data_IF_943614514766
#
_entry.id   IF_943614514766
#
_cell.length_a   1.000
_cell.length_b   1.000
_cell.length_c   1.000
_cell.angle_alpha   90.00
_cell.angle_beta   90.00
_cell.angle_gamma   90.00
#
_symmetry.space_group_name_H-M   'P 1'
#
loop_
_entity.id
_entity.type
_entity.pdbx_description
1 polymer ?
#
# COMPACT_ATOMS: atom_id res chain seq x y z
N UNK A 1 -10.74 -6.05 5.45
CA UNK A 1 -9.44 -6.00 4.09
C UNK A 1 -8.38 -4.79 5.06
N UNK A 2 -6.99 -5.20 5.50
CA UNK A 2 -6.57 -4.17 6.95
C UNK A 2 -6.26 -2.95 5.27
N UNK A 3 -6.43 -1.87 6.21
CA UNK A 3 -6.64 0.16 6.00
C UNK A 3 -5.22 0.71 6.78
N UNK A 4 -4.48 1.26 5.81
CA UNK A 4 -4.02 2.20 5.98
C UNK A 4 -4.21 3.51 6.35
N UNK A 5 -4.12 4.49 7.27
CA UNK A 5 -4.42 5.87 6.89
C UNK A 5 -3.27 6.86 7.09
N UNK A 6 -3.44 7.89 6.75
CA UNK A 6 -2.41 8.87 6.49
C UNK A 6 -3.06 9.97 6.02
N UNK A 7 -2.27 11.42 6.16
CA UNK A 7 -2.87 12.26 6.03
C UNK A 7 -2.26 13.44 4.89
N UNK A 8 -2.84 13.93 3.82
CA UNK A 8 -2.31 14.98 2.75
C UNK A 8 -2.58 15.51 2.22
N UNK A 9 -1.60 16.67 2.18
CA UNK A 9 -1.80 18.43 2.26
C UNK A 9 -1.71 18.62 0.97
N UNK A 10 -3.02 19.37 0.25
CA UNK A 10 -2.74 19.42 -1.11
C UNK A 10 -4.15 20.79 -1.38
N UNK A 11 -3.46 21.95 -2.41
CA UNK A 11 -4.36 22.98 -1.66
C UNK A 11 -4.58 24.02 -0.16
N UNK A 12 -3.88 24.06 0.19
CA UNK A 12 -3.50 24.26 1.91
C UNK A 12 -4.69 23.58 2.34
N UNK A 13 -5.31 22.54 1.88
CA UNK A 13 -6.48 21.81 2.81
C UNK A 13 -5.46 20.05 3.03
N UNK A 14 -6.56 19.76 4.76
CA UNK A 14 -5.97 18.55 4.78
C UNK A 14 -6.79 17.42 4.28
N UNK A 15 -6.15 16.33 3.73
CA UNK A 15 -7.37 14.91 3.52
C UNK A 15 -6.59 13.88 3.96
N UNK A 16 -7.45 13.10 4.36
CA UNK A 16 -7.71 11.76 5.31
C UNK A 16 -7.60 10.90 3.68
N UNK A 17 -6.36 9.86 4.12
CA UNK A 17 -6.10 9.30 2.62
C UNK A 17 -6.46 7.75 3.63
N UNK A 18 -7.26 6.51 2.89
CA UNK A 18 -6.87 5.21 3.39
C UNK A 18 -6.57 4.51 2.19
N UNK A 19 -4.96 3.79 2.33
CA UNK A 19 -4.76 3.12 1.71
C UNK A 19 -4.87 1.51 1.53
N UNK A 20 -4.96 1.07 0.53
CA UNK A 20 -5.47 -0.35 0.82
C UNK A 20 -4.47 -1.22 -0.02
N UNK A 21 -4.81 -2.73 -0.21
CA UNK A 21 -4.36 -3.27 -1.08
C UNK A 21 -5.38 -3.86 -2.05
N UNK A 22 -5.32 -3.47 -3.23
CA UNK A 22 -5.92 -3.94 -4.58
C UNK A 22 -6.39 -5.28 -4.76
N UNK A 23 -7.39 -5.76 -5.09
CA UNK A 23 -7.98 -7.23 -5.54
C UNK A 23 -6.82 -8.07 -6.41
N UNK A 24 -6.37 -7.66 -6.79
CA UNK A 24 -5.42 -7.49 -8.12
C UNK A 24 -4.01 -7.68 -7.71
N UNK A 25 -4.04 -7.29 -6.46
CA UNK A 25 -2.27 -6.35 -5.96
C UNK A 25 -2.24 -5.02 -5.74
N UNK A 26 -1.06 -4.16 -5.45
CA UNK A 26 -1.00 -2.81 -5.76
C UNK A 26 -1.52 -1.99 -4.81
N UNK A 27 -1.31 -0.77 -4.68
CA UNK A 27 -2.00 0.52 -4.11
C UNK A 27 -2.99 0.68 -4.28
N UNK A 28 -4.40 0.36 -3.37
CA UNK A 28 -5.40 1.41 -3.91
C UNK A 28 -5.72 2.75 -2.99
N UNK A 29 -5.70 3.95 -2.93
CA UNK A 29 -5.73 5.30 -2.25
C UNK A 29 -7.34 5.66 -2.18
N UNK A 30 -8.08 5.42 -1.37
CA UNK A 30 -9.37 6.44 -1.14
C UNK A 30 -9.34 7.98 -0.58
N UNK A 31 -9.87 8.93 -0.99
CA UNK A 31 -9.44 10.49 -0.08
C UNK A 31 -10.83 11.09 0.00
N UNK A 32 -10.72 11.66 1.59
CA UNK A 32 -11.64 12.27 2.36
C UNK A 32 -11.32 13.54 2.71
N UNK A 33 -11.98 14.38 2.69
CA UNK A 33 -11.75 15.55 3.38
C UNK A 33 -11.33 15.71 4.58
N UNK A 34 -10.42 16.47 5.42
CA UNK A 34 -9.86 15.59 6.89
C UNK A 34 -11.57 16.77 7.78
N UNK A 35 -11.58 17.73 7.23
CA UNK A 35 -12.69 18.60 7.65
C UNK A 35 -13.82 19.22 7.05
N UNK A 36 -14.96 18.93 7.61
CA UNK A 36 -16.81 18.61 7.33
C UNK A 36 -16.77 20.31 6.74
N UNK A 37 -15.62 21.58 7.00
CA UNK A 37 -16.31 22.22 6.25
C UNK A 37 -14.88 22.13 4.78
N UNK A 38 -14.27 21.36 4.44
CA UNK A 38 -13.83 21.40 3.34
C UNK A 38 -15.16 20.57 2.19
N UNK A 39 -15.71 21.43 1.74
CA UNK A 39 -16.84 21.06 0.67
C UNK A 39 -16.20 19.93 -0.25
N UNK A 40 -16.74 18.40 0.03
CA UNK A 40 -16.17 17.52 -0.40
C UNK A 40 -16.10 17.53 -1.90
N UNK A 41 -15.12 18.20 -2.51
CA UNK A 41 -15.23 18.51 -4.41
C UNK A 41 -14.43 16.86 -5.00
N UNK A 42 -15.26 16.19 -5.41
CA UNK A 42 -15.35 15.06 -5.86
C UNK A 42 -13.90 14.74 -7.14
N UNK A 43 -14.01 15.80 -7.86
CA UNK A 43 -13.02 16.49 -8.80
C UNK A 43 -11.58 16.57 -7.94
N UNK A 44 -11.57 17.29 -6.95
CA UNK A 44 -10.13 17.05 -5.88
C UNK A 44 -9.54 15.84 -5.52
N UNK A 45 -10.72 15.22 -4.86
CA UNK A 45 -9.89 13.77 -4.14
C UNK A 45 -10.22 13.17 -4.83
N UNK A 46 -11.21 12.65 -6.37
CA UNK A 46 -10.29 11.92 -7.33
C UNK A 46 -8.60 12.32 -7.84
N UNK A 47 -8.35 13.51 -7.96
CA UNK A 47 -7.38 13.86 -8.17
C UNK A 47 -6.32 13.50 -7.62
N UNK A 48 -6.24 13.50 -6.31
CA UNK A 48 -5.38 13.51 -5.17
C UNK A 48 -5.47 12.00 -4.73
N UNK A 49 -6.50 10.76 -5.38
CA UNK A 49 -6.46 9.59 -5.14
C UNK A 49 -5.75 8.73 -6.31
N UNK A 50 -5.74 9.37 -7.32
CA UNK A 50 -5.04 8.74 -8.76
C UNK A 50 -3.63 9.10 -8.77
N UNK A 51 -2.87 10.56 -8.27
CA UNK A 51 -1.99 10.38 -7.91
C UNK A 51 -1.58 9.84 -6.65
N UNK A 52 -1.96 9.73 -5.83
CA UNK A 52 -1.26 9.08 -4.57
C UNK A 52 -1.59 7.45 -4.93
N UNK A 53 -2.38 7.00 -5.37
CA UNK A 53 -2.36 5.59 -6.15
C UNK A 53 -1.46 5.28 -7.18
N UNK A 54 -1.07 6.06 -8.29
CA UNK A 54 0.36 6.39 -9.39
C UNK A 54 1.62 5.76 -8.72
N UNK A 55 1.59 7.44 -7.76
CA UNK A 55 2.82 7.18 -6.82
C UNK A 55 3.30 6.23 -6.14
N UNK A 56 2.61 5.16 -5.01
CA UNK A 56 2.68 4.80 -4.24
C UNK A 56 2.95 3.03 -5.17
N UNK A 57 2.25 2.59 -6.15
CA UNK A 57 2.17 1.64 -7.32
C UNK A 57 3.81 1.94 -8.10
N UNK A 58 4.11 3.19 -8.19
CA UNK A 58 5.51 3.17 -9.19
C UNK A 58 6.56 3.11 -8.01
N UNK A 59 6.60 3.36 -6.87
CA UNK A 59 7.71 3.28 -6.05
C UNK A 59 8.24 1.51 -6.20
N UNK A 60 9.93 1.45 -6.17
CA UNK A 60 10.54 0.15 -6.29
C UNK A 60 11.39 0.32 -5.16
N UNK A 61 10.85 -0.38 -4.46
CA UNK A 61 12.36 -0.61 -3.02
C UNK A 61 13.65 -1.79 -3.43
N UNK A 62 14.86 -1.17 -3.04
CA UNK A 62 15.55 -2.32 -3.69
C UNK A 62 15.94 -2.58 -2.12
N UNK A 63 16.42 -3.78 -1.79
CA UNK A 63 16.79 -4.73 -0.73
C UNK A 63 17.48 -5.51 -0.64
N UNK A 64 19.17 -5.74 -0.92
CA UNK A 64 20.25 -6.50 -0.88
C UNK A 64 19.28 -7.04 -2.35
N UNK A 65 19.90 -6.19 -4.07
CA UNK A 65 20.08 -6.40 -5.32
C UNK A 65 18.09 -7.02 -5.64
N UNK A 66 17.56 -6.88 -4.80
CA UNK A 66 15.96 -7.51 -4.85
C UNK A 66 15.01 -6.44 -5.45
N UNK A 67 14.59 -6.02 -6.12
CA UNK A 67 13.41 -4.55 -6.47
C UNK A 67 12.36 -5.17 -6.56
N UNK A 68 11.34 -4.73 -5.24
CA UNK A 68 10.28 -4.96 -4.69
C UNK A 68 9.29 -3.94 -4.90
N UNK A 69 7.70 -3.90 -5.33
CA UNK A 69 6.81 -2.96 -5.38
C UNK A 69 5.78 -3.12 -4.80
N UNK A 70 4.43 -2.73 -4.75
CA UNK A 70 3.73 -2.51 -3.69
C UNK A 70 2.89 -3.42 -4.12
N UNK A 71 3.09 -4.10 -5.14
CA UNK A 71 2.36 -5.33 -5.40
C UNK A 71 3.14 -7.00 -4.72
N UNK A 72 4.10 -6.72 -4.49
CA UNK A 72 4.68 -7.72 -3.20
C UNK A 72 4.50 -6.84 -2.02
N UNK A 73 4.11 -6.03 -1.31
CA UNK A 73 4.13 -5.78 -0.18
C UNK A 73 2.42 -5.92 0.38
N UNK A 74 2.31 -6.05 1.37
CA UNK A 74 1.20 -6.56 2.26
C UNK A 74 0.80 -5.00 3.60
N UNK A 75 -0.11 -4.09 3.47
CA UNK A 75 -0.23 -3.30 4.49
C UNK A 75 -0.91 -4.35 5.76
N UNK A 76 -0.19 -3.69 7.31
CA UNK A 76 -0.22 -4.73 8.19
C UNK A 76 -0.48 -3.67 9.26
N UNK A 77 -1.91 -4.19 9.99
CA UNK A 77 -1.53 -3.67 11.46
C UNK A 77 -0.76 -4.39 12.53
N UNK A 78 -0.30 -5.51 11.91
CA UNK A 78 0.74 -5.73 13.00
C UNK A 78 1.59 -5.14 13.28
N UNK A 79 2.04 -4.25 15.23
CA UNK A 79 2.67 -3.71 15.31
C UNK A 79 2.14 -2.61 16.35
N UNK A 80 2.68 -1.69 17.26
CA UNK A 80 2.19 -0.63 17.83
C UNK A 80 2.55 0.86 16.67
N UNK A 81 2.60 0.88 15.47
CA UNK A 81 2.39 2.21 14.58
C UNK A 81 2.30 1.45 13.07
N UNK A 82 1.12 1.67 12.33
CA UNK A 82 0.72 1.30 11.48
C UNK A 82 1.93 0.91 10.83
N UNK A 83 2.65 -0.11 9.81
CA UNK A 83 3.78 -0.41 8.92
C UNK A 83 3.21 -1.06 7.60
N UNK A 84 4.11 -0.85 6.64
CA UNK A 84 4.13 -1.63 5.77
C UNK A 84 5.10 -2.71 5.86
N UNK A 85 4.22 -4.28 5.56
CA UNK A 85 4.90 -5.09 5.62
C UNK A 85 4.98 -5.81 4.42
N UNK A 86 6.68 -6.57 3.75
CA UNK A 86 6.42 -7.05 2.84
C UNK A 86 5.75 -8.34 2.76
N UNK A 87 4.73 -8.39 2.09
CA UNK A 87 4.42 -9.51 1.41
C UNK A 87 4.87 -10.45 0.07
N UNK A 88 6.09 -10.95 0.51
CA UNK A 88 6.79 -11.48 -0.23
C UNK A 88 5.84 -13.14 -0.44
N UNK A 89 5.60 -13.29 -1.90
CA UNK A 89 4.64 -14.27 -2.48
C UNK A 89 5.99 -15.39 -3.23
N UNK A 90 6.51 -15.55 -1.90
CA UNK A 90 7.82 -16.58 -2.23
C UNK A 90 6.84 -18.05 -2.13
N UNK A 91 6.12 -18.38 -3.00
CA UNK A 91 6.17 -19.94 -3.33
C UNK A 91 7.49 -20.92 -2.76
N UNK A 92 7.51 -21.32 -1.49
CA UNK A 92 8.32 -22.28 -1.51
C UNK A 92 7.81 -24.00 -2.00
N UNK A 93 8.51 -23.93 -3.06
CA UNK A 93 8.21 -25.71 -3.66
C UNK A 93 9.55 -26.17 -2.90
N UNK A 94 8.61 -26.58 -1.77
CA UNK A 94 9.29 -28.02 -1.58
C UNK A 94 10.29 -28.64 -2.29
N UNK A 95 11.52 -28.78 -2.36
CA UNK A 95 11.98 -30.21 -3.18
C UNK A 95 11.93 -30.82 -2.36
N UNK A 96 11.67 -32.04 -2.66
CA UNK A 96 11.84 -33.64 -1.81
C UNK A 96 13.15 -33.57 -2.18
N UNK A 97 13.88 -33.42 -1.09
CA UNK A 97 15.15 -33.72 -0.88
C UNK A 97 14.92 -35.31 -1.22
N UNK A 98 15.73 -35.79 -2.28
CA UNK A 98 16.14 -37.10 -2.94
C UNK A 98 16.87 -38.19 -2.04
N UNK A 99 16.94 -38.01 -0.99
CA UNK A 99 17.65 -39.20 -0.27
C UNK A 99 17.57 -38.96 1.39
N UNK A 100 17.31 -40.06 1.81
CA UNK A 100 16.89 -39.59 3.62
C UNK A 100 17.62 -40.93 3.59
N UNK A 101 19.30 -41.00 4.08
CA UNK A 101 19.79 -42.64 4.28
C UNK A 101 19.86 -42.50 6.19
N UNK A 102 19.35 -43.98 6.97
CA UNK A 102 19.73 -43.78 7.95
C UNK A 102 21.00 -44.68 7.81
#
# INVERSE_FOLDING_TARGET
EDQFFFEATYGGNEWKCALTRGKLGGAVIEVSPKSENVEKDDIISQKISESLTSFFNGLVFELDGTYLTFEDMMVTKKGKTPSVMLALSIKVKKFPSTSLEF
#
